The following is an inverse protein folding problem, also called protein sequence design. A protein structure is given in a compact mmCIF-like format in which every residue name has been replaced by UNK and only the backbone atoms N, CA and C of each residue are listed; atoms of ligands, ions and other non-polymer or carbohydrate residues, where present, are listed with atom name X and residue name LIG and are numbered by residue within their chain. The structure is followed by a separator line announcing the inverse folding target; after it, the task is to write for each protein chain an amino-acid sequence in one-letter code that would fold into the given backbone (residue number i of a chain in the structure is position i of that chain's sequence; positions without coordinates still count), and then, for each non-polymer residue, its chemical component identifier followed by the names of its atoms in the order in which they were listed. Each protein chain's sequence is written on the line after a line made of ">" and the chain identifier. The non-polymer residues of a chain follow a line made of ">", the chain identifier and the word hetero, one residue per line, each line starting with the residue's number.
data_IF_834693953983
#
_entry.id   IF_834693953983
#
_cell.length_a   1.000
_cell.length_b   1.000
_cell.length_c   1.000
_cell.angle_alpha   90.00
_cell.angle_beta   90.00
_cell.angle_gamma   90.00
#
_symmetry.space_group_name_H-M   'P 1'
#
loop_
_entity.id
_entity.type
_entity.pdbx_description
1 polymer ?
#
# COMPACT_ATOMS: atom_id res chain seq x y z
N UNK A 1 29.54 -23.93 2.50
CA UNK A 1 28.93 -23.32 1.63
C UNK A 1 27.22 -22.76 1.70
N UNK A 2 27.41 -21.20 1.56
CA UNK A 2 25.85 -21.06 1.56
C UNK A 2 25.41 -20.94 0.05
N UNK A 3 24.39 -22.41 0.32
CA UNK A 3 23.17 -22.07 -0.93
C UNK A 3 22.31 -21.47 -1.26
N UNK A 4 22.15 -20.14 -2.16
CA UNK A 4 21.15 -18.95 -2.49
C UNK A 4 20.15 -19.55 -2.81
N UNK A 5 18.98 -18.72 -1.86
CA UNK A 5 17.84 -19.03 -1.44
C UNK A 5 16.28 -19.20 -2.81
N UNK A 6 16.02 -20.92 -2.43
CA UNK A 6 14.92 -20.66 -3.06
C UNK A 6 13.98 -19.89 -3.02
N UNK A 7 13.75 -18.88 -3.40
CA UNK A 7 12.76 -17.86 -3.20
C UNK A 7 11.69 -18.87 -3.35
N UNK A 8 10.54 -19.07 -2.09
CA UNK A 8 9.37 -19.08 -2.04
C UNK A 8 8.09 -18.56 -3.34
N UNK A 9 7.95 -19.34 -4.19
CA UNK A 9 7.17 -18.20 -4.95
C UNK A 9 6.01 -17.61 -4.10
N UNK A 10 5.89 -16.55 -3.58
CA UNK A 10 4.73 -15.70 -3.07
C UNK A 10 3.92 -16.51 -3.22
N UNK A 11 2.46 -16.20 -2.50
CA UNK A 11 1.38 -16.30 -3.25
C UNK A 11 1.10 -15.29 -3.59
N UNK A 12 0.46 -15.28 -5.29
CA UNK A 12 0.20 -14.63 -6.14
C UNK A 12 -0.14 -13.28 -5.49
N UNK A 13 0.48 -11.75 -5.42
CA UNK A 13 0.13 -10.77 -4.94
C UNK A 13 -1.30 -10.29 -4.99
N UNK A 14 -2.04 -10.10 -3.96
CA UNK A 14 -3.29 -9.49 -4.40
C UNK A 14 -3.54 -8.43 -6.12
N UNK A 15 -2.03 -7.61 -5.83
CA UNK A 15 -2.67 -6.76 -6.70
C UNK A 15 -2.07 -7.67 -8.41
N UNK A 16 -1.65 -8.56 -8.32
CA UNK A 16 -1.41 -9.73 -9.66
C UNK A 16 -2.59 -9.93 -9.87
N UNK A 17 -3.54 -10.14 -8.54
CA UNK A 17 -5.01 -10.99 -9.13
C UNK A 17 -5.74 -9.97 -9.54
N UNK A 18 -5.84 -8.99 -8.99
CA UNK A 18 -6.95 -7.83 -8.86
C UNK A 18 -7.55 -7.40 -10.39
N UNK A 19 -6.51 -7.61 -11.36
CA UNK A 19 -7.04 -7.54 -13.32
C UNK A 19 -8.01 -8.01 -13.07
N UNK A 20 -7.84 -9.81 -12.82
CA UNK A 20 -8.70 -10.40 -13.53
C UNK A 20 -9.88 -10.76 -12.51
N UNK A 21 -9.96 -10.32 -11.68
CA UNK A 21 -11.93 -9.87 -11.01
C UNK A 21 -12.38 -8.53 -10.64
N UNK A 22 -11.31 -7.55 -10.87
CA UNK A 22 -12.08 -6.21 -10.83
C UNK A 22 -10.98 -5.18 -12.31
N UNK A 23 -11.02 -5.60 -13.79
CA UNK A 23 -10.27 -4.91 -14.79
C UNK A 23 -10.43 -4.06 -14.55
N UNK A 24 -11.60 -3.24 -14.11
CA UNK A 24 -11.35 -1.56 -13.88
C UNK A 24 -10.49 -1.13 -12.72
N UNK A 25 -9.57 -1.32 -11.74
CA UNK A 25 -8.66 -1.55 -11.32
C UNK A 25 -7.10 -1.61 -11.13
N UNK A 26 -7.06 -2.05 -12.73
CA UNK A 26 -5.82 -2.81 -12.99
C UNK A 26 -4.98 -1.46 -13.33
N UNK A 27 -4.78 -0.31 -13.51
CA UNK A 27 -4.15 0.96 -13.47
C UNK A 27 -3.51 1.25 -12.19
N UNK A 28 -4.32 0.75 -10.85
CA UNK A 28 -4.28 0.86 -9.72
C UNK A 28 -3.22 -0.02 -9.14
N UNK A 29 -3.92 -1.67 -9.57
CA UNK A 29 -3.06 -2.66 -9.43
C UNK A 29 -1.31 -2.55 -9.59
N UNK A 30 -1.11 -2.33 -10.79
CA UNK A 30 0.08 -1.74 -11.90
C UNK A 30 0.82 -0.72 -10.56
N UNK A 31 0.27 0.36 -10.48
CA UNK A 31 0.74 1.10 -9.69
C UNK A 31 1.34 0.92 -8.26
N UNK A 32 0.82 0.24 -7.75
CA UNK A 32 0.77 -0.18 -6.11
C UNK A 32 1.78 -1.21 -6.10
N UNK A 33 2.04 -2.11 -6.86
CA UNK A 33 2.77 -3.24 -7.08
C UNK A 33 4.19 -2.45 -7.50
N UNK A 34 4.12 -1.22 -8.42
CA UNK A 34 5.54 -0.74 -8.39
C UNK A 34 6.40 0.10 -7.25
N UNK A 35 4.87 0.39 -6.14
CA UNK A 35 6.05 1.21 -5.17
C UNK A 35 6.07 0.34 -3.88
N UNK A 36 5.79 -1.64 -4.26
CA UNK A 36 6.12 -2.21 -2.91
C UNK A 36 7.26 -2.44 -2.40
N UNK A 37 8.40 -2.05 -3.83
CA UNK A 37 9.86 -2.26 -3.08
C UNK A 37 10.14 -1.35 -2.29
N UNK A 38 9.52 0.19 -2.48
CA UNK A 38 9.90 1.41 -1.88
C UNK A 38 9.40 1.36 -0.67
N UNK A 39 7.88 0.32 -0.32
CA UNK A 39 6.97 0.89 0.92
C UNK A 39 8.56 -0.44 1.61
N UNK A 40 8.75 -1.57 0.90
CA UNK A 40 9.37 -2.49 1.62
C UNK A 40 11.11 -1.92 2.56
N UNK A 41 11.58 -1.27 1.35
CA UNK A 41 12.53 -0.67 1.96
C UNK A 41 12.44 0.34 3.28
N UNK A 42 11.01 0.86 3.27
CA UNK A 42 10.61 2.12 4.36
C UNK A 42 10.54 0.56 5.70
N UNK A 43 10.22 0.09 5.73
CA UNK A 43 9.29 -0.96 6.41
C UNK A 43 10.14 -1.41 7.40
N UNK A 44 11.32 -1.58 6.50
CA UNK A 44 12.90 -1.90 6.71
C UNK A 44 13.46 -0.98 7.76
N UNK A 45 12.98 0.02 7.81
CA UNK A 45 13.77 0.97 8.72
C UNK A 45 14.89 2.00 7.36
N UNK A 46 14.79 1.46 6.16
CA UNK A 46 15.93 2.10 5.76
C UNK A 46 15.84 3.41 5.28
N UNK A 47 17.18 4.57 5.87
CA UNK A 47 16.84 6.20 5.88
C UNK A 47 16.66 6.33 4.65
N UNK A 48 15.92 7.39 4.37
CA UNK A 48 15.48 8.05 2.63
C UNK A 48 14.90 7.26 2.10
N UNK A 49 14.42 5.91 2.50
CA UNK A 49 13.27 5.36 1.52
C UNK A 49 12.19 5.58 0.67
N UNK A 50 11.52 6.53 1.47
CA UNK A 50 10.30 7.75 1.32
C UNK A 50 10.87 8.42 2.09
N UNK A 51 9.94 9.82 0.97
CA UNK A 51 10.20 11.18 1.91
C UNK A 51 8.56 11.39 2.29
N UNK A 52 8.97 12.71 3.29
CA UNK A 52 7.28 12.57 3.88
C UNK A 52 6.58 13.07 2.41
N UNK A 53 6.96 14.13 1.83
CA UNK A 53 5.79 14.36 0.19
C UNK A 53 5.18 12.70 -0.23
N UNK A 54 6.60 12.15 -0.57
CA UNK A 54 6.21 10.58 -1.35
C UNK A 54 4.84 9.77 -0.77
N UNK A 55 5.16 10.03 0.88
CA UNK A 55 3.99 8.91 1.68
C UNK A 55 2.91 9.86 1.79
N UNK A 56 2.60 10.67 1.93
CA UNK A 56 1.28 11.96 1.70
C UNK A 56 0.93 12.02 0.29
N UNK A 57 1.56 12.02 -0.75
CA UNK A 57 1.33 11.51 -1.96
C UNK A 57 0.77 10.34 -2.19
N UNK A 58 1.38 9.05 -1.58
CA UNK A 58 0.58 7.73 -1.76
C UNK A 58 -0.64 7.59 -1.07
N UNK A 59 -1.01 8.23 0.58
CA UNK A 59 -2.13 8.51 0.92
C UNK A 59 -3.39 9.11 0.33
N UNK A 60 -2.68 9.95 -0.42
CA UNK A 60 -4.28 10.98 -1.49
C UNK A 60 -4.82 9.37 -2.44
N UNK A 61 -3.73 8.74 -2.93
CA UNK A 61 -3.81 7.50 -3.91
C UNK A 61 -4.58 6.89 -3.17
N UNK A 62 -3.88 6.32 -2.03
CA UNK A 62 -5.01 5.16 -1.63
C UNK A 62 -6.44 5.42 -0.97
N UNK A 63 -6.39 7.14 -0.79
CA UNK A 63 -7.70 7.49 -0.30
C UNK A 63 -8.78 7.28 -1.53
N UNK A 64 -8.11 7.56 -2.59
CA UNK A 64 -8.68 7.84 -3.96
C UNK A 64 -8.96 6.27 -4.47
N UNK A 65 -8.20 5.11 -5.00
CA UNK A 65 -8.33 3.68 -4.61
C UNK A 65 -9.27 3.42 -3.91
N UNK A 66 -9.23 3.48 -2.65
CA UNK A 66 -10.49 2.93 -1.17
C UNK A 66 -11.90 3.82 -1.96
N UNK A 67 -11.98 4.83 -2.09
CA UNK A 67 -13.75 5.60 -2.15
C UNK A 67 -13.88 4.71 -3.92
N UNK A 68 -13.45 4.23 -4.85
CA UNK A 68 -13.50 3.43 -6.51
C UNK A 68 -13.87 1.99 -6.01
N UNK A 69 -12.98 1.27 -4.78
CA UNK A 69 -13.13 0.05 -4.16
C UNK A 69 -14.84 -0.08 -3.61
N UNK A 70 -15.12 0.89 -2.46
CA UNK A 70 -16.05 1.10 -1.77
C UNK A 70 -17.75 1.33 -2.76
N UNK A 71 -17.35 2.23 -3.93
CA UNK A 71 -18.03 2.34 -4.45
C UNK A 71 -18.37 1.21 -5.55
N UNK A 72 -17.58 0.22 -5.98
CA UNK A 72 -17.72 -0.77 -6.46
C UNK A 72 -18.78 -1.98 -5.97
N UNK A 73 -17.78 -1.50 -4.62
CA UNK A 73 -18.62 -2.81 -3.41
C UNK A 73 -20.07 -2.83 -3.06
N UNK A 74 -20.66 -1.21 -3.92
CA UNK A 74 -21.97 -1.09 -2.95
C UNK A 74 -21.78 -0.74 -1.55
N UNK A 75 -20.50 -0.50 -0.96
CA UNK A 75 -20.57 -0.43 0.26
C UNK A 75 -20.62 1.55 1.10
N UNK A 76 -20.67 1.37 1.75
CA UNK A 76 -20.67 2.76 2.77
C UNK A 76 -19.33 2.99 2.86
N UNK A 77 -18.76 4.26 2.11
CA UNK A 77 -17.44 4.58 2.43
C UNK A 77 -17.13 4.70 4.27
N UNK A 78 -16.19 3.93 4.22
CA UNK A 78 -15.74 3.99 5.90
C UNK A 78 -14.09 4.27 5.46
N UNK A 79 -13.26 5.68 5.88
CA UNK A 79 -12.40 6.00 6.18
C UNK A 79 -11.86 6.46 7.14
N UNK A 80 -10.98 5.53 8.45
CA UNK A 80 -10.19 5.37 9.07
C UNK A 80 -9.47 6.53 9.26
N UNK A 81 -9.74 7.80 10.10
CA UNK A 81 -8.49 8.33 10.03
C UNK A 81 -7.44 7.92 10.94
N UNK A 82 -5.83 7.88 10.50
CA UNK A 82 -4.51 7.60 11.24
C UNK A 82 -5.14 8.76 12.39
N UNK A 83 -5.33 7.48 13.60
CA UNK A 83 -5.08 8.39 14.92
C UNK A 83 -4.07 9.01 15.30
N UNK A 84 -3.45 9.92 14.96
CA UNK A 84 -2.13 10.66 15.49
C UNK A 84 -2.57 10.84 17.05
N UNK A 85 -1.59 9.66 17.76
CA UNK A 85 -1.79 9.58 19.38
C UNK A 85 -1.60 10.96 19.83
N UNK A 86 -2.40 11.48 20.53
CA UNK A 86 -2.35 12.93 20.94
C UNK A 86 -0.82 13.25 22.08
N UNK A 87 0.20 14.19 21.24
CA UNK A 87 1.30 14.13 22.06
C UNK A 87 0.94 14.19 23.87
N UNK A 88 2.37 12.97 24.56
CA UNK A 88 2.15 12.60 25.78
C UNK A 88 2.35 14.55 26.55
N UNK A 89 1.25 14.46 27.49
CA UNK A 89 1.52 15.35 28.73
C UNK A 89 3.11 15.37 29.11
N UNK A 90 3.77 16.79 28.38
CA UNK A 90 5.06 16.63 29.53
C UNK A 90 5.00 17.74 30.63
N UNK A 91 5.19 17.19 31.82
CA UNK A 91 5.27 17.35 33.30
C UNK A 91 6.71 17.74 33.55
#
# INVERSE_FOLDING_TARGET
>A
EQRPGRRRRAPRSAWELLPRVAPELTEWAAFFASGARKRAAAEAGLPGAATGREADDLLRDVETFFRLVVQLLALPPRIAQPQLAPPAPTD
#
